data_IF_657267296378
#
_entry.id   IF_657267296378
#
_cell.length_a   1.000
_cell.length_b   1.000
_cell.length_c   1.000
_cell.angle_alpha   90.00
_cell.angle_beta   90.00
_cell.angle_gamma   90.00
#
_symmetry.space_group_name_H-M   'P 1'
#
loop_
_entity.id
_entity.type
_entity.pdbx_description
1 polymer ?
#
# COMPACT_ATOMS: atom_id res chain seq x y z
N UNK A 1 23.43 -2.49 -17.23
CA UNK A 1 22.40 -1.55 -16.03
C UNK A 1 22.64 -2.09 -14.63
N UNK A 2 23.25 -0.51 -14.07
CA UNK A 2 23.97 -0.89 -12.42
C UNK A 2 22.80 -0.78 -11.63
N UNK A 3 22.83 -2.11 -10.75
CA UNK A 3 22.05 -1.97 -9.93
C UNK A 3 22.32 -1.86 -8.36
N UNK A 4 21.67 -1.47 -7.49
CA UNK A 4 21.91 -1.12 -5.97
C UNK A 4 20.90 -2.09 -5.44
N UNK A 5 20.64 -2.95 -4.19
CA UNK A 5 20.13 -4.09 -4.20
C UNK A 5 19.99 -3.28 -2.38
N UNK A 6 18.85 -3.35 -1.55
CA UNK A 6 18.72 -2.62 -0.27
C UNK A 6 17.89 -3.89 -0.01
N UNK A 7 18.42 -4.16 1.27
CA UNK A 7 17.83 -5.78 1.96
C UNK A 7 17.13 -4.56 3.43
N UNK A 8 15.97 -4.58 3.67
CA UNK A 8 15.28 -4.29 5.37
C UNK A 8 15.61 -5.48 6.08
N UNK A 9 16.27 -5.54 7.07
CA UNK A 9 16.62 -7.20 7.89
C UNK A 9 15.51 -7.27 8.88
N UNK A 10 14.84 -6.17 9.03
CA UNK A 10 13.32 -5.77 10.56
C UNK A 10 12.24 -6.06 9.42
N UNK A 11 12.14 -6.29 8.33
CA UNK A 11 10.58 -6.94 7.04
C UNK A 11 10.19 -8.11 7.80
N UNK A 12 9.43 -8.59 7.73
CA UNK A 12 8.24 -9.89 7.60
C UNK A 12 8.82 -10.63 8.52
N UNK A 13 9.31 -11.85 7.07
CA UNK A 13 9.91 -12.99 6.69
C UNK A 13 11.68 -13.04 7.20
N UNK A 14 11.99 -11.57 7.23
CA UNK A 14 14.08 -11.31 7.00
C UNK A 14 14.16 -11.81 8.73
N UNK A 15 13.07 -11.17 9.52
CA UNK A 15 13.32 -11.06 10.73
C UNK A 15 13.21 -12.76 11.61
N UNK A 16 13.18 -13.61 10.49
CA UNK A 16 13.24 -15.07 10.79
C UNK A 16 14.82 -15.93 10.64
N UNK A 17 15.33 -14.82 9.59
CA UNK A 17 16.81 -15.58 9.46
C UNK A 17 17.86 -14.40 9.44
N UNK A 18 19.31 -15.20 10.05
CA UNK A 18 20.20 -14.51 10.40
C UNK A 18 20.74 -13.68 9.44
N UNK A 19 21.37 -12.69 9.27
CA UNK A 19 21.29 -11.40 8.55
C UNK A 19 22.14 -12.23 7.22
N UNK A 20 23.38 -12.64 7.89
CA UNK A 20 24.18 -13.24 6.69
C UNK A 20 23.95 -14.11 5.69
N UNK A 21 22.98 -15.25 6.49
CA UNK A 21 21.76 -16.18 6.04
C UNK A 21 20.90 -15.45 4.65
N UNK A 22 20.17 -14.50 5.22
CA UNK A 22 19.30 -13.58 4.82
C UNK A 22 20.04 -13.47 3.00
N UNK A 23 21.44 -12.42 3.36
CA UNK A 23 21.89 -11.66 2.52
C UNK A 23 22.45 -13.21 1.09
N UNK A 24 23.14 -14.09 1.76
CA UNK A 24 23.86 -14.97 0.77
C UNK A 24 22.51 -15.41 0.01
N UNK A 25 21.13 -15.89 0.57
CA UNK A 25 20.04 -16.16 0.15
C UNK A 25 19.41 -14.90 -1.22
N UNK A 26 19.26 -14.10 -1.11
CA UNK A 26 18.92 -12.96 -1.94
C UNK A 26 20.47 -12.85 -2.81
N UNK A 27 21.55 -12.74 -2.34
CA UNK A 27 22.71 -12.91 -3.71
C UNK A 27 22.49 -14.06 -4.69
N UNK A 28 22.70 -15.30 -4.14
CA UNK A 28 21.92 -16.42 -4.73
C UNK A 28 21.17 -16.39 -5.79
N UNK A 29 19.84 -15.55 -5.08
CA UNK A 29 18.95 -15.58 -6.27
C UNK A 29 19.21 -14.54 -7.45
N UNK A 30 19.61 -13.61 -6.98
CA UNK A 30 20.08 -12.39 -7.84
C UNK A 30 21.55 -12.68 -8.69
N UNK A 31 22.15 -13.65 -8.59
CA UNK A 31 23.33 -14.30 -9.43
C UNK A 31 22.66 -15.44 -10.08
N UNK A 32 21.42 -16.36 -9.21
CA UNK A 32 20.57 -17.03 -10.60
C UNK A 32 19.88 -16.38 -11.32
N UNK A 33 20.18 -15.13 -11.37
CA UNK A 33 18.78 -14.74 -12.42
C UNK A 33 20.44 -13.96 -13.61
N UNK A 34 21.35 -13.73 -13.10
CA UNK A 34 22.04 -13.10 -13.68
C UNK A 34 22.01 -11.58 -14.19
N UNK A 35 21.72 -11.02 -12.73
CA UNK A 35 21.64 -9.47 -12.16
C UNK A 35 22.84 -9.37 -11.35
N UNK A 36 23.95 -8.43 -11.33
CA UNK A 36 25.00 -7.90 -10.36
C UNK A 36 24.23 -6.74 -9.87
N UNK A 37 24.19 -6.54 -8.71
CA UNK A 37 23.72 -6.01 -7.89
C UNK A 37 24.65 -5.75 -6.46
N UNK A 38 24.90 -4.10 -6.26
CA UNK A 38 25.32 -4.10 -4.69
C UNK A 38 24.65 -4.13 -3.90
N UNK A 39 24.73 -4.72 -3.19
CA UNK A 39 23.78 -5.01 -2.07
C UNK A 39 24.66 -4.59 -0.76
N UNK A 40 23.21 -4.08 -0.27
CA UNK A 40 22.95 -3.02 0.84
C UNK A 40 22.24 -3.40 2.52
N UNK A 41 22.59 -4.01 3.56
CA UNK A 41 21.94 -4.25 4.52
C UNK A 41 22.13 -3.39 5.96
N UNK A 42 20.11 -3.07 5.83
CA UNK A 42 20.01 -2.32 6.35
C UNK A 42 19.11 -2.50 7.50
N UNK A 43 19.21 -1.55 8.61
CA UNK A 43 18.07 -1.70 9.51
C UNK A 43 17.31 -0.62 9.17
N UNK A 44 15.78 -1.08 9.93
CA UNK A 44 14.56 0.23 9.68
C UNK A 44 14.88 1.58 9.58
N UNK A 45 15.64 2.11 10.66
CA UNK A 45 15.93 3.00 11.02
C UNK A 45 17.24 3.97 9.88
N UNK A 46 17.72 2.94 9.61
CA UNK A 46 18.96 3.36 7.87
C UNK A 46 18.36 3.25 6.84
N UNK A 47 16.78 2.90 6.31
CA UNK A 47 16.36 2.19 5.65
C UNK A 47 16.12 3.64 4.20
N UNK A 48 16.02 4.70 5.37
CA UNK A 48 15.70 5.86 4.37
C UNK A 48 16.73 7.10 3.72
N UNK A 49 17.89 6.79 4.67
CA UNK A 49 18.80 7.04 4.14
C UNK A 49 19.46 6.05 3.03
N UNK A 50 19.31 4.66 3.19
CA UNK A 50 19.87 4.23 2.06
C UNK A 50 19.30 4.07 0.93
N UNK A 51 17.95 4.76 1.17
CA UNK A 51 16.93 4.72 -0.16
C UNK A 51 17.05 6.07 -0.67
N UNK A 52 17.80 6.78 0.00
CA UNK A 52 18.51 8.85 -0.46
C UNK A 52 19.28 8.54 -1.22
N UNK A 53 20.66 7.98 -0.73
CA UNK A 53 21.92 7.44 -1.44
C UNK A 53 21.49 6.43 -2.57
N UNK A 54 21.05 6.10 -2.62
CA UNK A 54 20.86 4.87 -3.65
C UNK A 54 19.75 5.41 -4.99
N UNK A 55 18.99 6.61 -5.08
CA UNK A 55 18.20 7.83 -5.28
C UNK A 55 19.26 8.48 -6.34
N UNK A 56 19.94 8.94 -5.42
CA UNK A 56 21.13 10.19 -5.77
C UNK A 56 22.49 9.37 -6.90
N UNK A 57 22.29 8.13 -6.51
CA UNK A 57 23.37 7.21 -7.44
C UNK A 57 23.37 7.00 -8.90
N UNK A 58 24.86 6.98 -9.84
CA UNK A 58 24.50 6.37 -10.93
C UNK A 58 23.35 5.30 -11.34
N UNK A 59 23.09 4.10 -10.30
CA UNK A 59 22.09 3.35 -10.85
C UNK A 59 20.67 3.60 -10.95
N UNK A 60 20.38 2.90 -12.52
CA UNK A 60 18.79 2.72 -13.04
C UNK A 60 17.93 1.83 -12.16
N UNK A 61 18.96 0.78 -11.55
CA UNK A 61 17.82 -0.20 -11.31
C UNK A 61 18.09 0.27 -9.36
N UNK A 62 17.36 0.14 -8.87
CA UNK A 62 16.70 0.58 -7.65
C UNK A 62 16.11 -1.52 -7.22
N UNK A 63 16.76 -1.95 -6.48
CA UNK A 63 15.91 -3.25 -5.72
C UNK A 63 15.71 -3.46 -4.16
N UNK A 64 14.48 -3.82 -3.64
CA UNK A 64 14.06 -3.85 -2.79
C UNK A 64 13.68 -4.63 -2.33
N UNK A 65 14.16 -5.25 -0.83
CA UNK A 65 14.00 -6.57 -0.34
C UNK A 65 13.31 -6.22 1.20
N UNK A 66 11.97 -6.26 0.90
CA UNK A 66 11.00 -6.00 2.20
C UNK A 66 9.63 -6.23 2.52
N UNK A 67 8.94 -5.76 3.31
CA UNK A 67 8.01 -5.99 3.34
C UNK A 67 7.33 -4.32 2.90
N UNK A 68 5.73 -4.42 2.85
CA UNK A 68 4.93 -2.75 2.32
C UNK A 68 5.50 -1.51 2.42
N UNK A 69 6.01 -1.77 3.93
CA UNK A 69 6.21 0.02 4.53
C UNK A 69 7.51 -0.26 3.53
N UNK A 70 8.56 -1.06 3.75
CA UNK A 70 9.60 -1.21 2.80
C UNK A 70 9.49 -0.26 1.31
N UNK A 71 8.66 -1.73 0.85
CA UNK A 71 8.30 -1.43 -0.99
C UNK A 71 7.96 -0.33 -1.17
N UNK A 72 7.20 0.65 -0.17
CA UNK A 72 6.53 1.67 -0.76
C UNK A 72 7.22 3.09 -0.15
N UNK A 73 8.39 2.71 0.65
CA UNK A 73 9.37 3.82 0.74
C UNK A 73 10.39 3.71 -0.34
N UNK A 74 10.69 2.38 -0.89
CA UNK A 74 11.79 2.62 -1.66
C UNK A 74 11.01 2.96 -3.63
N UNK A 75 9.47 2.47 -3.13
CA UNK A 75 8.60 3.10 -4.49
C UNK A 75 8.76 4.85 -4.69
N UNK A 76 8.33 5.10 -3.04
CA UNK A 76 8.94 6.98 -3.33
C UNK A 76 10.20 7.46 -3.68
N UNK A 77 10.95 6.33 -3.27
CA UNK A 77 12.62 7.08 -3.82
C UNK A 77 12.82 7.34 -5.31
N UNK A 78 12.18 5.98 -5.62
CA UNK A 78 12.44 5.34 -7.09
C UNK A 78 11.44 6.63 -8.11
N UNK A 79 10.36 7.01 -7.68
CA UNK A 79 9.52 7.88 -8.26
C UNK A 79 10.01 8.68 -8.44
N UNK A 80 11.01 9.39 -7.35
CA UNK A 80 11.35 11.09 -7.21
C UNK A 80 12.52 11.40 -7.90
N UNK A 81 13.70 9.85 -7.97
CA UNK A 81 14.75 9.70 -9.01
C UNK A 81 14.70 9.17 -10.51
N UNK A 82 13.36 9.09 -10.53
CA UNK A 82 12.70 8.77 -11.86
C UNK A 82 13.70 7.15 -12.15
N UNK A 83 13.80 6.27 -11.25
CA UNK A 83 14.43 5.17 -11.35
C UNK A 83 13.19 3.97 -11.49
N UNK A 84 14.03 2.55 -12.12
CA UNK A 84 13.23 1.46 -12.39
C UNK A 84 13.29 1.05 -11.00
N UNK A 85 11.89 0.35 -10.42
CA UNK A 85 12.00 -0.42 -8.93
C UNK A 85 12.22 -1.68 -8.65
N UNK A 86 12.94 -2.59 -8.56
CA UNK A 86 13.07 -4.41 -8.98
C UNK A 86 12.49 -4.61 -7.18
N UNK A 87 11.35 -5.45 -7.14
CA UNK A 87 10.57 -5.96 -6.03
C UNK A 87 11.54 -7.33 -5.65
N UNK A 88 11.59 -7.87 -3.94
CA UNK A 88 11.99 -8.92 -3.82
C UNK A 88 11.01 -8.80 -2.59
N UNK A 89 9.66 -9.35 -2.74
CA UNK A 89 8.47 -9.56 -1.70
C UNK A 89 8.85 -9.81 -0.23
N UNK A 90 9.07 -9.46 0.84
CA UNK A 90 9.05 -10.78 1.69
C UNK A 90 8.04 -9.63 3.20
N UNK A 91 7.29 -8.87 3.07
CA UNK A 91 6.10 -9.06 3.46
C UNK A 91 5.20 -9.98 3.69
N UNK A 92 4.35 -9.16 4.63
CA UNK A 92 2.98 -11.07 4.99
C UNK A 92 1.88 -9.98 3.99
N UNK A 93 1.60 -9.36 3.66
CA UNK A 93 0.08 -8.78 2.69
C UNK A 93 0.80 -8.49 1.32
N UNK A 94 2.04 -8.04 0.88
CA UNK A 94 3.06 -8.05 -0.06
C UNK A 94 1.79 -7.13 -1.29
N UNK A 95 0.98 -6.17 -1.02
CA UNK A 95 -0.18 -5.71 -1.82
C UNK A 95 0.20 -5.02 -2.87
N UNK A 96 1.35 -4.30 -3.21
CA UNK A 96 2.20 -3.53 -4.21
C UNK A 96 2.30 -5.04 -5.30
N UNK A 97 3.31 -5.80 -4.50
CA UNK A 97 3.68 -7.08 -5.45
C UNK A 97 2.49 -7.80 -5.91
N UNK A 98 1.64 -8.01 -5.52
CA UNK A 98 0.02 -8.77 -5.79
C UNK A 98 -0.51 -8.69 -6.73
N UNK A 99 -0.89 -6.97 -6.70
CA UNK A 99 -1.71 -6.94 -7.83
C UNK A 99 -0.52 -5.90 -8.69
N UNK A 100 0.66 -6.44 -8.87
CA UNK A 100 2.00 -6.11 -9.60
C UNK A 100 2.33 -7.82 -10.24
N UNK A 101 0.93 -8.56 -10.01
CA UNK A 101 1.22 -10.47 -10.64
C UNK A 101 2.90 -10.62 -10.16
N UNK A 102 3.50 -10.11 -9.06
CA UNK A 102 5.21 -10.19 -8.89
C UNK A 102 5.42 -11.37 -7.91
N UNK A 103 5.93 -12.33 -8.46
CA UNK A 103 6.09 -13.80 -7.66
C UNK A 103 6.37 -13.78 -5.95
N UNK A 104 5.94 -13.83 -4.92
CA UNK A 104 6.10 -14.28 -3.54
C UNK A 104 7.83 -14.83 -3.41
N UNK A 105 7.59 -16.19 -4.18
CA UNK A 105 9.10 -16.37 -4.63
C UNK A 105 10.22 -16.08 -4.85
N UNK A 106 11.67 -15.91 -3.86
CA UNK A 106 12.02 -14.74 -4.03
C UNK A 106 13.33 -15.46 -5.60
N UNK A 107 13.12 -16.56 -5.54
CA UNK A 107 14.13 -16.42 -7.37
C UNK A 107 13.10 -16.43 -8.56
N UNK A 108 12.06 -16.67 -8.18
CA UNK A 108 10.97 -15.92 -9.31
C UNK A 108 11.16 -14.65 -9.08
N UNK A 109 10.75 -13.96 -8.35
CA UNK A 109 10.65 -12.72 -8.07
C UNK A 109 12.31 -11.94 -8.69
N UNK A 110 13.57 -12.30 -8.46
CA UNK A 110 14.80 -11.68 -9.39
C UNK A 110 15.04 -12.11 -10.53
N UNK A 111 14.36 -13.16 -11.01
CA UNK A 111 14.20 -13.68 -12.83
C UNK A 111 12.79 -12.74 -13.74
N UNK A 112 11.67 -11.86 -12.67
CA UNK A 112 10.77 -10.91 -13.09
C UNK A 112 12.15 -9.63 -13.18
N UNK A 113 12.72 -9.61 -12.22
CA UNK A 113 13.80 -8.00 -12.27
C UNK A 113 14.86 -8.28 -13.29
N UNK A 114 15.20 -9.42 -13.75
CA UNK A 114 16.48 -9.80 -14.70
C UNK A 114 15.62 -9.56 -16.23
N UNK A 115 14.91 -10.24 -16.37
CA UNK A 115 13.96 -10.69 -17.37
C UNK A 115 12.53 -10.02 -17.88
N UNK A 116 12.35 -9.55 -17.14
CA UNK A 116 10.90 -8.98 -16.66
C UNK A 116 10.50 -7.73 -17.79
N UNK A 117 9.83 -7.25 -17.84
CA UNK A 117 9.58 -6.09 -18.37
C UNK A 117 9.47 -4.62 -17.41
N UNK A 118 9.76 -3.49 -17.67
CA UNK A 118 9.24 -2.45 -16.92
C UNK A 118 7.89 -1.50 -17.39
N UNK A 119 7.29 -1.66 -16.78
CA UNK A 119 6.11 -0.73 -16.84
C UNK A 119 5.91 0.21 -15.74
N UNK A 120 5.33 1.50 -16.25
CA UNK A 120 5.19 2.34 -16.08
C UNK A 120 3.65 2.52 -15.26
N UNK A 121 4.04 2.90 -13.97
CA UNK A 121 1.90 2.29 -13.17
C UNK A 121 2.27 3.82 -12.34
N UNK A 122 0.80 4.17 -12.14
CA UNK A 122 0.07 5.16 -11.45
C UNK A 122 0.76 5.26 -10.19
N UNK A 123 1.06 6.81 -9.66
CA UNK A 123 0.72 6.76 -8.10
C UNK A 123 -0.53 7.69 -7.67
N UNK A 124 -0.85 7.68 -6.82
CA UNK A 124 -1.97 8.51 -5.74
C UNK A 124 -1.27 9.59 -4.95
N UNK A 125 -1.73 10.85 -4.77
CA UNK A 125 -1.42 11.98 -3.68
C UNK A 125 -2.90 12.03 -2.98
N UNK A 126 -2.07 12.28 -1.99
CA UNK A 126 -2.97 13.23 -0.65
C UNK A 126 -2.51 14.70 -0.05
N UNK A 127 -2.62 15.43 -0.29
CA UNK A 127 -1.56 16.87 -0.08
C UNK A 127 -0.51 17.05 -0.37
N UNK A 128 -0.09 16.45 -1.67
CA UNK A 128 1.48 15.91 -1.54
C UNK A 128 1.84 15.04 -1.47
N UNK A 129 1.19 13.89 -0.14
CA UNK A 129 2.07 12.56 0.16
C UNK A 129 1.54 11.59 -0.51
N UNK A 130 2.60 11.46 -1.68
CA UNK A 130 2.36 10.14 -2.55
C UNK A 130 1.84 8.43 -1.78
N UNK A 131 1.46 7.59 -2.30
CA UNK A 131 0.26 6.42 -2.02
C UNK A 131 0.58 5.85 -3.14
N UNK A 132 0.69 4.40 -3.14
CA UNK A 132 0.37 3.51 -4.60
C UNK A 132 -0.42 2.28 -3.89
N UNK A 133 -1.15 2.53 -3.43
CA UNK A 133 -2.20 1.33 -2.71
C UNK A 133 -3.50 2.06 -2.18
N UNK A 134 -3.42 2.44 -1.04
CA UNK A 134 -4.40 2.81 -1.13
C UNK A 134 -4.61 4.38 0.52
N UNK A 135 -5.08 4.75 0.79
CA UNK A 135 -5.73 5.86 1.64
C UNK A 135 -7.10 5.16 2.18
N UNK A 136 -6.87 5.40 3.69
CA UNK A 136 -8.25 5.02 4.63
C UNK A 136 -8.50 5.94 5.61
N UNK A 137 -9.81 6.51 5.56
CA UNK A 137 -10.04 7.57 6.78
C UNK A 137 -11.39 7.09 7.32
N UNK A 138 -11.70 7.66 8.99
CA UNK A 138 -12.73 6.91 9.45
C UNK A 138 -12.31 5.69 10.26
N UNK A 139 -12.98 4.76 10.17
CA UNK A 139 -13.12 3.47 11.25
C UNK A 139 -11.30 2.65 10.69
N UNK A 140 -11.58 2.55 9.38
CA UNK A 140 -10.15 1.76 9.11
C UNK A 140 -8.93 2.35 9.97
N UNK A 141 -8.48 4.15 9.83
CA UNK A 141 -7.61 4.63 10.04
C UNK A 141 -7.76 4.22 11.89
N UNK A 142 -8.61 4.45 12.94
CA UNK A 142 -8.26 4.02 13.79
C UNK A 142 -8.24 2.37 14.07
N UNK A 143 -8.15 1.21 13.60
CA UNK A 143 -7.66 0.26 13.50
C UNK A 143 -6.56 0.02 13.19
N UNK A 144 -5.97 1.30 12.38
CA UNK A 144 -4.38 1.13 11.93
C UNK A 144 -3.70 1.25 13.30
N UNK A 145 -4.52 2.91 13.68
CA UNK A 145 -3.62 3.15 15.04
C UNK A 145 -3.64 2.02 15.93
N UNK A 146 -4.21 1.25 16.74
CA UNK A 146 -4.56 0.16 17.38
C UNK A 146 -3.74 -1.12 17.21
N UNK A 147 -3.44 -1.43 15.47
CA UNK A 147 -2.46 -2.68 15.87
C UNK A 147 -1.17 -1.65 15.90
N UNK A 148 -0.44 -0.80 15.56
CA UNK A 148 0.34 -0.17 15.65
C UNK A 148 0.62 -0.46 17.69
N UNK A 149 -0.07 0.23 18.30
CA UNK A 149 0.11 -0.05 19.30
C UNK A 149 0.12 -1.16 20.27
N UNK A 150 -0.40 -2.63 19.40
CA UNK A 150 0.01 -3.93 19.70
C UNK A 150 1.26 -4.15 19.23
N UNK A 151 1.99 -3.72 18.07
CA UNK A 151 3.25 -4.66 17.75
C UNK A 151 4.03 -4.77 19.08
N UNK A 152 4.68 -5.75 19.33
CA UNK A 152 5.69 -5.91 20.15
C UNK A 152 4.75 -7.36 21.65
N UNK A 153 3.68 -7.09 21.78
CA UNK A 153 3.01 -7.76 22.60
C UNK A 153 2.71 -9.45 22.23
N UNK A 154 3.07 -10.32 23.08
CA UNK A 154 2.47 -11.42 23.37
C UNK A 154 1.05 -11.82 22.44
N UNK A 155 1.50 -13.01 21.41
CA UNK A 155 0.17 -13.29 20.63
C UNK A 155 -1.27 -13.19 20.90
N UNK A 156 -0.99 -13.66 22.59
CA UNK A 156 -2.58 -14.34 22.46
C UNK A 156 -3.43 -12.76 23.61
N UNK A 157 -2.54 -12.13 24.28
CA UNK A 157 -2.95 -10.39 24.23
C UNK A 157 -3.27 -10.04 23.12
N UNK A 158 -2.47 -10.21 21.94
CA UNK A 158 -2.57 -9.34 20.70
C UNK A 158 -3.82 -9.76 20.12
N UNK A 159 -4.33 -11.17 20.12
CA UNK A 159 -5.68 -11.66 20.19
C UNK A 159 -6.60 -10.92 20.51
N UNK A 160 -7.06 -11.15 21.51
CA UNK A 160 -7.85 -10.28 22.91
C UNK A 160 -8.07 -8.74 22.77
N UNK A 161 -7.03 -8.20 22.70
CA UNK A 161 -6.73 -6.93 22.82
C UNK A 161 -7.27 -6.54 21.50
N UNK A 162 -6.94 -6.83 20.36
CA UNK A 162 -7.52 -6.48 18.65
C UNK A 162 -9.48 -6.80 19.01
N UNK A 163 -9.72 -7.69 19.66
CA UNK A 163 -11.10 -8.24 19.06
C UNK A 163 -11.35 -7.21 20.45
N UNK A 164 -11.84 -6.75 21.58
CA UNK A 164 -11.97 -6.05 22.24
C UNK A 164 -11.84 -4.93 22.30
N UNK A 165 -10.86 -4.15 21.93
CA UNK A 165 -10.83 -2.89 20.77
C UNK A 165 -11.21 -2.81 20.04
N UNK A 166 -10.80 -3.27 18.95
CA UNK A 166 -12.44 -3.47 17.71
C UNK A 166 -13.64 -3.47 17.92
N UNK A 167 -14.14 -4.35 18.76
CA UNK A 167 -15.32 -4.09 19.09
C UNK A 167 -15.78 -2.93 19.65
N UNK A 168 -15.32 -2.04 20.89
CA UNK A 168 -14.95 -1.06 21.61
C UNK A 168 -15.12 0.27 20.10
N UNK A 169 -14.42 0.08 19.74
CA UNK A 169 -13.81 1.18 19.08
C UNK A 169 -15.04 1.00 17.71
N UNK A 170 -15.65 -0.09 17.20
CA UNK A 170 -16.48 0.15 16.29
C UNK A 170 -17.90 0.24 16.82
N UNK A 171 -18.14 0.46 17.79
CA UNK A 171 -19.52 0.74 19.13
C UNK A 171 -19.08 2.10 19.23
N UNK A 172 -18.19 2.84 19.29
CA UNK A 172 -17.64 4.36 19.22
C UNK A 172 -17.86 4.70 17.88
N UNK A 173 -17.67 4.24 16.93
CA UNK A 173 -17.78 4.95 15.72
C UNK A 173 -19.08 5.40 15.00
N UNK A 174 -18.40 7.08 15.10
CA UNK A 174 -19.76 7.76 14.80
C UNK A 174 -19.19 7.90 12.89
N UNK A 175 -20.40 8.12 12.12
CA UNK A 175 -20.45 8.21 10.88
C UNK A 175 -20.14 9.92 10.90
N UNK A 176 -19.06 10.00 9.79
CA UNK A 176 -18.27 11.27 9.19
C UNK A 176 -18.87 11.88 8.31
N UNK A 177 -18.84 13.06 8.64
CA UNK A 177 -20.11 13.76 7.39
C UNK A 177 -19.09 14.67 6.43
N UNK A 178 -18.63 14.44 4.98
CA UNK A 178 -17.76 14.94 4.55
C UNK A 178 -18.07 15.51 3.60
N UNK A 179 -18.21 17.05 2.75
CA UNK A 179 -18.10 17.11 1.39
C UNK A 179 -16.68 16.73 0.31
N UNK A 180 -17.61 15.64 -0.19
CA UNK A 180 -16.64 15.49 -1.43
C UNK A 180 -17.13 15.73 -3.17
N UNK A 181 -15.64 16.92 -3.46
CA UNK A 181 -15.85 17.60 -4.68
C UNK A 181 -15.27 16.57 -5.65
N UNK A 182 -15.85 15.99 -6.55
CA UNK A 182 -15.72 14.99 -8.05
C UNK A 182 -16.00 16.40 -9.29
N UNK A 183 -14.64 16.99 -10.17
CA UNK A 183 -14.91 17.44 -11.01
C UNK A 183 -15.55 18.80 -10.82
N UNK A 184 -15.81 19.27 -9.76
CA UNK A 184 -17.21 20.97 -9.52
C UNK A 184 -18.53 20.14 -9.23
N UNK A 185 -18.50 18.86 -8.83
CA UNK A 185 -19.96 18.02 -8.40
C UNK A 185 -19.80 18.12 -7.11
N UNK A 186 -20.65 19.17 -6.07
CA UNK A 186 -20.04 18.73 -4.84
C UNK A 186 -21.23 17.78 -4.43
N UNK A 187 -20.99 16.83 -2.99
CA UNK A 187 -21.73 16.05 -2.30
C UNK A 187 -21.30 16.06 -1.00
N UNK A 188 -22.84 15.94 0.21
CA UNK A 188 -22.34 15.75 1.25
C UNK A 188 -22.45 14.05 1.27
N UNK A 189 -21.28 13.09 2.16
CA UNK A 189 -21.62 12.09 2.14
C UNK A 189 -21.28 11.51 3.73
N UNK A 190 -22.18 10.85 4.38
CA UNK A 190 -22.11 10.31 5.27
C UNK A 190 -21.84 8.98 5.48
N UNK A 191 -20.53 8.70 5.86
CA UNK A 191 -19.85 7.21 6.14
C UNK A 191 -18.87 6.77 7.55
N UNK A 192 -19.21 5.66 7.60
CA UNK A 192 -18.42 5.20 8.84
C UNK A 192 -16.66 5.09 8.23
N UNK A 193 -16.60 4.81 7.05
CA UNK A 193 -15.27 4.10 6.45
C UNK A 193 -15.23 4.78 4.99
N UNK A 194 -14.12 5.41 4.31
CA UNK A 194 -13.54 6.18 3.44
C UNK A 194 -12.49 5.16 3.10
N UNK A 195 -12.23 5.08 1.62
CA UNK A 195 -11.35 4.37 1.54
C UNK A 195 -11.35 5.61 -0.08
N UNK A 196 -9.89 5.66 -0.50
CA UNK A 196 -9.09 6.30 -1.75
C UNK A 196 -7.93 5.11 -2.71
N UNK A 197 -8.87 4.58 -3.68
CA UNK A 197 -7.43 3.82 -4.12
C UNK A 197 -6.76 4.21 -5.52
N UNK A 198 -5.98 4.00 -5.69
CA UNK A 198 -4.98 4.38 -6.65
C UNK A 198 -5.24 3.06 -7.68
N UNK A 199 -5.61 3.97 -8.66
CA UNK A 199 -7.14 2.78 -9.84
C UNK A 199 -7.80 2.23 -8.93
N UNK A 200 -8.92 2.07 -9.21
CA UNK A 200 -10.04 1.45 -9.39
C UNK A 200 -9.99 -0.26 -8.92
N UNK A 201 -10.49 -1.08 -8.12
CA UNK A 201 -10.63 -2.75 -7.07
C UNK A 201 -11.26 -3.17 -8.58
N UNK A 202 -10.93 -4.42 -9.07
CA UNK A 202 -11.45 -5.37 -9.74
C UNK A 202 -12.39 -5.87 -9.14
N UNK A 203 -13.83 -5.64 -9.72
CA UNK A 203 -14.99 -6.04 -8.74
C UNK A 203 -15.41 -7.34 -9.55
N UNK A 204 -14.53 -8.19 -10.57
CA UNK A 204 -14.68 -9.58 -11.17
C UNK A 204 -13.67 -10.44 -10.04
N UNK A 205 -12.96 -10.08 -9.76
CA UNK A 205 -11.73 -10.87 -8.98
C UNK A 205 -12.62 -11.36 -7.61
N UNK A 206 -12.58 -12.91 -7.32
CA UNK A 206 -12.42 -13.41 -6.36
C UNK A 206 -11.28 -13.30 -5.72
N UNK A 207 -11.06 -12.37 -4.45
CA UNK A 207 -10.24 -12.11 -3.27
C UNK A 207 -9.82 -11.47 -3.37
N UNK A 208 -10.94 -10.05 -2.58
CA UNK A 208 -10.61 -8.80 -2.00
C UNK A 208 -9.80 -7.95 -2.36
N UNK A 209 -9.76 -6.85 -3.32
CA UNK A 209 -9.51 -5.61 -3.17
C UNK A 209 -7.92 -5.55 -4.29
N UNK A 210 -8.04 -6.39 -5.40
CA UNK A 210 -7.08 -6.61 -6.33
C UNK A 210 -7.73 -5.47 -7.21
N UNK A 211 -6.28 -4.95 -7.72
CA UNK A 211 -6.42 -3.96 -8.94
C UNK A 211 -5.60 -4.20 -10.33
N UNK A 212 -6.88 -5.00 -11.09
CA UNK A 212 -6.26 -5.35 -12.65
C UNK A 212 -5.72 -5.04 -13.43
N UNK A 213 -5.25 -3.18 -13.10
CA UNK A 213 -5.20 -2.41 -13.95
C UNK A 213 -4.39 -0.73 -13.17
N UNK A 214 -2.59 -0.89 -13.29
CA UNK A 214 -2.35 -0.32 -12.50
C UNK A 214 -1.86 1.51 -13.09
N UNK A 215 -2.25 2.02 -14.41
CA UNK A 215 -2.35 2.98 -15.08
C UNK A 215 -3.46 3.57 -16.05
N UNK A 216 -4.42 3.41 -15.06
CA UNK A 216 -5.54 4.02 -15.43
C UNK A 216 -6.03 5.43 -15.47
N UNK A 217 -5.04 5.82 -14.71
CA UNK A 217 -5.08 7.40 -14.70
C UNK A 217 -6.01 7.98 -14.18
N UNK A 218 -6.67 7.04 -12.96
CA UNK A 218 -8.05 7.15 -12.04
C UNK A 218 -7.70 6.80 -10.80
N UNK A 219 -8.39 7.47 -9.59
CA UNK A 219 -8.70 7.23 -8.19
C UNK A 219 -9.90 6.54 -8.48
N UNK A 220 -10.03 5.38 -7.34
CA UNK A 220 -11.25 4.84 -6.60
C UNK A 220 -11.69 5.14 -5.20
N UNK A 221 -12.77 5.81 -5.24
CA UNK A 221 -13.53 6.39 -4.07
C UNK A 221 -14.77 5.28 -4.02
N UNK A 222 -14.45 4.69 -2.02
CA UNK A 222 -15.24 4.17 -2.04
C UNK A 222 -15.61 4.38 -0.12
N UNK A 223 -17.14 4.20 0.07
CA UNK A 223 -17.34 4.75 1.19
C UNK A 223 -18.52 3.71 1.55
N UNK A 224 -18.52 3.29 3.12
CA UNK A 224 -19.51 2.32 3.80
C UNK A 224 -19.95 3.03 4.44
N UNK A 225 -21.66 3.23 3.99
CA UNK A 225 -22.73 3.93 4.63
C UNK A 225 -23.53 3.22 5.80
N UNK A 226 -22.58 1.88 6.42
CA UNK A 226 -23.24 0.98 7.30
C UNK A 226 -23.72 1.92 8.58
N UNK A 227 -24.78 2.06 9.05
CA UNK A 227 -25.59 2.21 10.22
C UNK A 227 -24.58 1.64 11.67
N UNK A 228 -24.33 0.77 11.47
CA UNK A 228 -24.12 -0.59 12.54
C UNK A 228 -22.92 -1.21 12.28
N UNK A 229 -22.07 -1.57 13.30
CA UNK A 229 -20.75 -2.12 13.56
C UNK A 229 -21.13 -3.72 12.67
N UNK A 230 -22.16 -4.66 13.54
CA UNK A 230 -22.31 -5.39 12.61
C UNK A 230 -22.72 -5.88 10.73
N UNK A 231 -23.23 -4.77 10.45
CA UNK A 231 -23.55 -4.72 9.17
C UNK A 231 -22.52 -4.44 8.22
N UNK A 232 -21.21 -3.57 9.03
CA UNK A 232 -20.12 -3.19 8.48
C UNK A 232 -19.17 -4.60 8.39
N UNK A 233 -19.30 -4.85 9.32
CA UNK A 233 -18.19 -6.29 9.71
C UNK A 233 -18.59 -7.12 8.71
N UNK A 234 -19.95 -7.82 8.71
CA UNK A 234 -20.61 -8.48 7.66
C UNK A 234 -20.15 -8.07 5.80
N UNK A 235 -19.94 -6.50 5.43
CA UNK A 235 -19.44 -6.28 4.44
C UNK A 235 -18.36 -6.57 4.41
N UNK A 236 -17.36 -6.52 5.18
CA UNK A 236 -15.86 -7.07 5.30
C UNK A 236 -15.56 -8.83 4.70
N UNK A 237 -16.59 -9.02 5.76
CA UNK A 237 -16.87 -10.61 5.28
C UNK A 237 -16.79 -10.66 3.88
N UNK A 238 -17.90 -10.16 3.45
CA UNK A 238 -18.51 -10.43 1.95
C UNK A 238 -17.14 -9.68 0.67
N UNK A 239 -16.26 -8.14 1.36
CA UNK A 239 -15.10 -8.24 0.12
C UNK A 239 -14.22 -8.95 0.40
N UNK A 240 -13.53 -9.73 1.51
CA UNK A 240 -12.74 -10.82 1.68
C UNK A 240 -13.49 -12.05 0.80
N UNK A 241 -14.81 -12.08 0.44
CA UNK A 241 -15.48 -13.61 -0.71
C UNK A 241 -15.33 -12.97 -1.74
N UNK A 242 -14.94 -11.55 -2.52
CA UNK A 242 -15.23 -11.00 -3.74
C UNK A 242 -16.44 -10.49 -3.96
N UNK A 243 -17.32 -10.85 -2.69
CA UNK A 243 -19.20 -10.64 -3.23
C UNK A 243 -19.58 -9.31 -2.57
N UNK A 244 -18.76 -8.31 -2.78
CA UNK A 244 -19.08 -7.13 -2.46
C UNK A 244 -19.53 -6.11 -3.65
N UNK A 245 -20.10 -7.06 -4.82
CA UNK A 245 -20.74 -6.08 -6.35
C UNK A 245 -21.83 -6.36 -5.81
N UNK A 246 -22.66 -5.20 -6.02
CA UNK A 246 -23.92 -4.89 -5.29
C UNK A 246 -24.35 -4.84 -4.37
N UNK A 247 -22.93 -4.62 -3.25
CA UNK A 247 -23.53 -4.00 -1.50
C UNK A 247 -24.28 -2.26 -1.86
N UNK A 248 -25.60 -2.65 -1.23
CA UNK A 248 -26.44 -1.00 -1.40
C UNK A 248 -26.01 -0.24 -0.17
N UNK A 249 -24.90 -0.73 0.16
CA UNK A 249 -24.43 0.77 1.48
C UNK A 249 -23.19 0.79 1.00
N UNK A 250 -22.45 0.03 0.00
CA UNK A 250 -20.98 0.57 -0.64
C UNK A 250 -21.50 1.71 -1.59
N UNK A 251 -21.20 3.35 -1.21
CA UNK A 251 -21.60 4.08 -2.77
C UNK A 251 -19.87 4.04 -3.04
N UNK A 252 -19.70 4.02 -4.39
CA UNK A 252 -18.56 4.20 -5.25
C UNK A 252 -18.38 5.09 -6.16
N UNK A 253 -17.26 5.70 -6.95
CA UNK A 253 -17.05 6.46 -8.58
C UNK A 253 -15.40 6.32 -8.52
N UNK A 254 -14.99 7.01 -9.27
CA UNK A 254 -13.58 7.11 -10.06
C UNK A 254 -13.95 8.34 -10.66
N UNK A 255 -11.80 9.53 -10.06
CA UNK A 255 -12.37 10.62 -10.63
C UNK A 255 -10.23 10.72 -11.01
N UNK A 256 -10.20 11.37 -11.61
CA UNK A 256 -8.81 11.92 -11.40
C UNK A 256 -8.10 13.22 -9.78
N UNK A 257 -9.57 13.76 -9.74
CA UNK A 257 -8.88 14.87 -8.34
C UNK A 257 -10.35 14.47 -7.32
N UNK A 258 -10.12 14.33 -6.08
CA UNK A 258 -11.16 14.52 -5.51
C UNK A 258 -10.77 15.39 -4.48
N UNK A 259 -11.42 16.38 -3.79
CA UNK A 259 -11.59 17.24 -2.79
C UNK A 259 -12.59 16.61 -1.83
N UNK A 260 -11.81 16.53 -0.77
CA UNK A 260 -12.85 15.64 0.80
C UNK A 260 -12.62 16.95 1.52
N UNK A 261 -13.74 17.60 2.21
CA UNK A 261 -13.94 18.87 3.56
C UNK A 261 -14.54 18.42 4.22
N UNK A 262 -14.44 18.38 5.44
CA UNK A 262 -14.81 17.66 7.02
C UNK A 262 -14.90 19.08 7.85
N UNK A 263 -15.67 18.88 8.76
CA UNK A 263 -16.41 19.84 9.66
C UNK A 263 -14.79 19.99 10.53
N UNK A 264 -13.61 19.41 10.77
CA UNK A 264 -12.58 18.81 11.73
C UNK A 264 -11.81 19.60 10.81
N UNK A 265 -10.95 19.93 11.43
CA UNK A 265 -9.74 20.94 10.87
C UNK A 265 -8.90 19.67 10.19
N UNK A 266 -8.60 19.23 11.06
CA UNK A 266 -7.71 17.25 10.85
C UNK A 266 -8.44 16.32 10.86
N UNK A 267 -8.04 15.21 10.23
CA UNK A 267 -8.12 13.83 9.55
C UNK A 267 -6.86 13.08 9.81
N UNK A 268 -7.61 11.91 10.83
CA UNK A 268 -6.26 10.68 10.78
C UNK A 268 -6.64 9.53 9.24
N UNK A 269 -5.63 9.74 8.72
CA UNK A 269 -5.92 8.87 7.62
C UNK A 269 -4.55 7.98 7.71
N UNK A 270 -4.69 6.71 6.88
CA UNK A 270 -3.50 5.86 6.63
C UNK A 270 -3.62 5.73 5.27
N UNK A 271 -2.30 6.14 4.64
CA UNK A 271 -1.77 6.00 3.28
C UNK A 271 -0.96 4.48 3.33
N UNK A 272 -1.28 3.73 2.45
CA UNK A 272 -0.49 2.38 2.28
C UNK A 272 -0.20 1.99 3.96
N UNK A 273 -0.80 1.92 4.77
CA UNK A 273 -0.79 1.37 6.26
C UNK A 273 0.23 2.55 7.18
N UNK A 274 0.56 3.37 6.44
CA UNK A 274 0.91 4.32 7.71
C UNK A 274 0.09 5.01 8.32
N UNK A 275 0.35 5.30 9.07
CA UNK A 275 -0.75 6.37 9.65
C UNK A 275 -0.42 7.95 10.39
N UNK A 276 -0.75 9.01 9.61
CA UNK A 276 -1.03 10.09 9.49
C UNK A 276 -2.10 11.06 9.73
N UNK A 277 -1.69 12.80 10.53
CA UNK A 277 -2.58 13.41 10.56
C UNK A 277 -2.60 13.94 9.33
N UNK A 278 -3.66 14.81 8.89
CA UNK A 278 -4.02 15.85 7.60
C UNK A 278 -4.37 16.67 7.93
N UNK A 279 -4.53 17.85 7.44
CA UNK A 279 -5.33 19.22 7.95
C UNK A 279 -6.32 19.05 6.82
N UNK A 280 -7.41 19.45 6.69
CA UNK A 280 -8.71 19.40 5.89
C UNK A 280 -8.69 20.75 5.00
N UNK A 281 -8.86 20.88 3.14
CA UNK A 281 -9.60 19.69 2.83
C UNK A 281 -8.04 18.85 2.49
N UNK A 282 -8.89 17.56 2.17
CA UNK A 282 -7.67 16.29 1.50
C UNK A 282 -7.81 16.52 0.16
N UNK A 283 -7.08 17.10 -0.34
CA UNK A 283 -6.61 16.98 -2.03
C UNK A 283 -6.41 15.74 -2.74
N UNK A 284 -6.85 14.87 -3.04
CA UNK A 284 -6.45 13.76 -3.96
C UNK A 284 -6.49 14.12 -5.16
N UNK A 285 -4.82 13.28 -5.82
CA UNK A 285 -4.87 13.24 -6.92
C UNK A 285 -4.28 12.13 -7.56
N UNK A 286 -4.48 11.62 -8.87
CA UNK A 286 -3.94 10.58 -9.45
C UNK A 286 -2.89 11.16 -10.02
N UNK A 287 -1.24 10.25 -10.03
CA UNK A 287 -0.19 10.93 -10.64
C UNK A 287 0.39 9.85 -11.73
N UNK A 288 -0.28 9.93 -13.16
CA UNK A 288 -0.07 9.27 -13.99
C UNK A 288 1.68 8.63 -14.00
N UNK A 289 1.75 7.26 -14.53
CA UNK A 289 2.59 6.45 -15.04
C UNK A 289 3.75 7.34 -14.16
N UNK A 290 3.55 7.16 -12.88
CA UNK A 290 4.62 8.19 -12.01
C UNK A 290 5.49 6.73 -11.69
N UNK A 291 5.78 6.11 -11.50
CA UNK A 291 6.81 4.55 -10.72
C UNK A 291 7.22 3.78 -11.94
N UNK A 292 8.24 3.26 -12.58
CA UNK A 292 8.75 2.59 -13.37
C UNK A 292 8.89 0.97 -12.09
N UNK A 293 8.34 0.02 -13.03
CA UNK A 293 8.82 -0.86 -11.76
C UNK A 293 8.63 -2.19 -12.70
N UNK A 294 9.68 -3.19 -12.29
CA UNK A 294 10.09 -4.43 -13.02
C UNK A 294 8.91 -5.61 -13.12
N UNK A 295 8.35 -5.96 -13.86
CA UNK A 295 7.05 -6.68 -13.63
C UNK A 295 6.81 -8.09 -14.88
N UNK A 296 6.23 -9.15 -14.65
CA UNK A 296 6.24 -10.25 -15.15
C UNK A 296 5.81 -9.44 -17.08
N UNK A 297 6.27 -10.61 -17.74
CA UNK A 297 5.86 -10.33 -19.26
C UNK A 297 3.84 -10.37 -19.36
N UNK A 298 3.34 -11.26 -18.81
CA UNK A 298 1.94 -11.17 -18.73
C UNK A 298 1.44 -10.50 -17.52
N UNK A 299 1.09 -9.45 -17.88
CA UNK A 299 0.16 -8.83 -17.08
C UNK A 299 -0.89 -8.22 -17.53
#
# INVERSE_FOLDING_TARGET
MTAIAIINRHSGTALNHEPAALEAAIRSALDAAGLQAELQIVAGNELEEALQNAASSSAELLIIAGGDGTINAAARAAMKADKTLGILPMGTLNRLPNDLSIPLNLYAAARVIANGKARRIDAAEVNGEPFFCNSFFGLPAIFSEYRNNLRGKPLLRRIHGYFSDFVRTARAAREIEVTVNNNGSERVIRGMAFAVSNNPYDETQFMALHRGWMDKGLLGFYVSKHKSFGSFAWMLVKVLFGRWNGERHLERFTAKTITISAKRSELKLTNDGELMKMKTPLVYNVIPKALSVMTPHSV
#
